data_IF_452662506429
#
_entry.id   IF_452662506429
#
_cell.length_a   1.000
_cell.length_b   1.000
_cell.length_c   1.000
_cell.angle_alpha   90.00
_cell.angle_beta   90.00
_cell.angle_gamma   90.00
#
_symmetry.space_group_name_H-M   'P 1'
#
loop_
_entity.id
_entity.type
_entity.pdbx_description
1 polymer ?
#
# COMPACT_ATOMS: atom_id res chain seq x y z
N UNK A 1 41.75 30.64 -24.75
CA UNK A 1 41.33 31.65 -25.77
C UNK A 1 40.94 30.17 -27.06
N UNK A 2 39.95 29.82 -27.60
CA UNK A 2 39.49 28.54 -26.93
C UNK A 2 38.69 27.43 -28.01
N UNK A 3 38.13 26.74 -27.84
CA UNK A 3 36.62 26.22 -28.32
C UNK A 3 35.83 25.49 -27.09
N UNK A 4 34.74 26.41 -26.99
CA UNK A 4 33.73 25.85 -25.64
C UNK A 4 32.70 25.09 -26.75
N UNK A 5 32.26 23.33 -26.27
CA UNK A 5 30.85 23.19 -26.57
C UNK A 5 30.29 22.77 -25.35
N UNK A 6 29.62 23.80 -25.01
CA UNK A 6 28.63 23.38 -24.03
C UNK A 6 27.47 22.32 -24.78
N UNK A 7 27.10 20.92 -24.14
CA UNK A 7 26.19 20.72 -24.78
C UNK A 7 25.61 20.19 -23.26
N UNK A 8 24.30 21.27 -23.33
CA UNK A 8 23.71 21.54 -22.50
C UNK A 8 22.31 19.91 -22.03
N UNK A 9 22.69 19.33 -21.10
CA UNK A 9 21.69 18.13 -20.93
C UNK A 9 20.48 18.94 -20.62
N UNK A 10 19.97 19.25 -21.07
CA UNK A 10 18.27 19.41 -20.51
C UNK A 10 17.70 18.51 -19.93
N UNK A 11 16.28 19.25 -19.33
CA UNK A 11 16.41 18.26 -17.56
C UNK A 11 16.12 17.01 -17.30
N UNK A 12 16.48 16.67 -16.17
CA UNK A 12 16.57 15.35 -15.52
C UNK A 12 15.13 15.32 -15.55
N UNK A 13 14.60 13.81 -16.34
CA UNK A 13 13.30 13.27 -15.75
C UNK A 13 13.44 12.96 -14.44
N UNK A 14 13.19 13.44 -13.57
CA UNK A 14 12.87 13.18 -12.20
C UNK A 14 12.03 11.74 -12.10
N UNK A 15 12.63 10.91 -12.29
CA UNK A 15 12.18 10.04 -12.01
C UNK A 15 11.37 9.78 -10.59
N UNK A 16 10.11 9.82 -10.57
CA UNK A 16 9.12 9.90 -9.79
C UNK A 16 9.29 8.46 -9.12
N UNK A 17 10.53 8.13 -8.91
CA UNK A 17 10.31 6.60 -8.23
C UNK A 17 9.42 6.75 -6.95
N UNK A 18 7.92 6.03 -7.54
CA UNK A 18 7.18 5.50 -6.54
C UNK A 18 7.46 5.01 -5.39
N UNK A 19 7.81 5.42 -4.42
CA UNK A 19 7.92 5.10 -3.29
C UNK A 19 7.36 3.67 -2.70
N UNK A 20 7.98 2.36 -2.72
CA UNK A 20 7.46 1.56 -2.68
C UNK A 20 6.06 1.34 -1.71
N UNK A 21 4.86 1.07 -2.33
CA UNK A 21 3.56 1.41 -1.49
C UNK A 21 3.50 0.34 -0.57
N UNK A 22 3.07 -0.17 0.46
CA UNK A 22 2.81 -1.34 0.98
C UNK A 22 1.32 -1.51 1.24
N UNK A 23 0.47 -0.21 1.44
CA UNK A 23 -0.51 -0.71 1.78
C UNK A 23 -1.43 0.52 1.21
N UNK A 24 -2.45 0.23 1.00
CA UNK A 24 -3.39 1.49 0.58
C UNK A 24 -5.08 0.94 1.41
N UNK A 25 -5.89 2.32 1.50
CA UNK A 25 -6.80 2.26 1.97
C UNK A 25 -7.88 2.90 1.72
N UNK A 26 -8.84 2.38 1.33
CA UNK A 26 -10.05 2.81 0.55
C UNK A 26 -11.02 3.07 1.27
N UNK A 27 -11.35 4.45 1.62
CA UNK A 27 -12.76 4.46 2.17
C UNK A 27 -14.28 3.83 2.32
N UNK A 28 -14.33 4.16 1.40
CA UNK A 28 -15.45 3.39 0.21
C UNK A 28 -15.51 3.28 -1.19
N UNK A 29 -16.28 3.05 -1.66
CA UNK A 29 -16.27 1.76 -3.45
C UNK A 29 -17.44 2.91 -4.53
N UNK A 30 -16.95 4.08 -4.09
CA UNK A 30 -17.50 5.18 -5.18
C UNK A 30 -16.81 5.16 -6.36
N UNK A 31 -17.13 5.17 -7.91
CA UNK A 31 -16.53 5.30 -9.18
C UNK A 31 -15.22 5.77 -8.55
N UNK A 32 -14.86 7.17 -8.12
CA UNK A 32 -13.59 7.80 -7.86
C UNK A 32 -12.55 7.75 -6.59
N UNK A 33 -13.38 6.72 -5.95
CA UNK A 33 -12.59 6.28 -4.76
C UNK A 33 -11.50 4.85 -5.49
N UNK A 34 -12.45 3.96 -6.43
CA UNK A 34 -11.74 2.72 -6.73
C UNK A 34 -11.68 2.70 -8.28
N UNK A 35 -11.87 3.14 -9.05
CA UNK A 35 -11.61 3.25 -10.87
C UNK A 35 -9.75 3.32 -10.88
N UNK A 36 -9.05 3.93 -9.86
CA UNK A 36 -7.60 3.80 -9.81
C UNK A 36 -7.05 2.41 -9.65
N UNK A 37 -7.81 1.35 -8.77
CA UNK A 37 -6.83 0.10 -8.77
C UNK A 37 -6.40 -0.77 -9.91
N UNK A 38 -6.75 -0.98 -11.21
CA UNK A 38 -6.00 -1.02 -12.25
C UNK A 38 -4.85 -0.49 -12.54
N UNK A 39 -4.73 0.73 -12.60
CA UNK A 39 -3.76 1.46 -12.96
C UNK A 39 -2.74 1.53 -11.84
N UNK A 40 -3.09 1.52 -10.46
CA UNK A 40 -2.03 1.08 -9.35
C UNK A 40 -1.29 -0.28 -9.33
N UNK A 41 -2.32 -1.61 -9.79
CA UNK A 41 -1.60 -3.20 -9.79
C UNK A 41 -0.80 -2.84 -10.84
N UNK A 42 -1.01 -1.61 -12.10
CA UNK A 42 0.05 -2.17 -13.22
C UNK A 42 1.25 -1.23 -13.14
N UNK A 43 1.14 -0.60 -11.99
CA UNK A 43 2.53 0.50 -11.80
C UNK A 43 3.05 -0.24 -10.58
N UNK A 44 2.53 -1.19 -9.66
CA UNK A 44 3.44 -1.99 -8.43
C UNK A 44 3.76 -3.44 -9.24
N UNK A 45 4.00 -3.37 -10.10
CA UNK A 45 4.71 -4.96 -11.22
C UNK A 45 6.03 -4.28 -10.92
N UNK A 46 6.79 -3.48 -10.57
CA UNK A 46 7.93 -3.51 -10.54
C UNK A 46 8.25 -3.53 -9.13
N UNK A 47 7.62 -4.17 -8.17
CA UNK A 47 7.51 -4.27 -6.78
C UNK A 47 7.85 -5.22 -6.67
N UNK A 48 8.90 -6.03 -6.00
CA UNK A 48 8.97 -7.48 -5.45
C UNK A 48 8.24 -7.59 -4.00
N UNK A 49 7.33 -6.79 -3.91
CA UNK A 49 6.52 -7.09 -2.28
C UNK A 49 5.36 -6.88 -2.98
N UNK A 50 3.94 -8.03 -1.91
CA UNK A 50 2.68 -7.77 -2.27
C UNK A 50 2.52 -6.65 -1.70
N UNK A 51 1.18 -6.31 -2.30
CA UNK A 51 0.53 -4.77 -1.93
C UNK A 51 -0.21 -5.21 -1.30
N UNK A 52 -0.86 -4.49 -0.32
CA UNK A 52 -2.25 -5.32 0.75
C UNK A 52 -2.81 -3.45 0.21
N UNK A 53 -4.24 -3.81 0.33
CA UNK A 53 -5.47 -3.24 0.48
C UNK A 53 -6.85 -3.20 0.74
N UNK A 54 -6.48 -2.02 1.97
CA UNK A 54 -8.01 -2.34 2.82
C UNK A 54 -8.96 -1.67 2.47
N UNK A 55 -10.17 -2.19 2.47
CA UNK A 55 -11.39 -1.53 1.83
C UNK A 55 -12.91 -2.23 2.78
N UNK A 56 -13.91 -1.26 2.82
CA UNK A 56 -15.03 -1.96 3.56
C UNK A 56 -15.70 -3.15 2.98
N UNK A 57 -16.79 -3.39 3.31
CA UNK A 57 -17.71 -4.30 2.61
C UNK A 57 -17.48 -4.76 1.16
N UNK A 58 -17.58 -5.59 0.63
CA UNK A 58 -17.57 -5.74 -0.45
C UNK A 58 -16.82 -5.13 -1.63
N UNK A 59 -15.51 -5.30 -0.87
CA UNK A 59 -14.19 -3.97 -2.29
C UNK A 59 -13.78 -5.42 -2.40
N UNK A 60 -13.57 -6.49 -2.29
CA UNK A 60 -12.50 -7.96 -2.69
C UNK A 60 -13.29 -8.11 -3.93
N UNK A 61 -14.58 -8.37 -3.84
CA UNK A 61 -15.70 -8.40 -5.37
C UNK A 61 -15.45 -7.72 -6.47
N UNK A 62 -15.12 -6.45 -5.93
CA UNK A 62 -15.32 -5.02 -6.67
C UNK A 62 -13.87 -4.86 -7.47
N UNK A 63 -12.80 -5.22 -6.46
CA UNK A 63 -11.43 -5.14 -7.47
C UNK A 63 -11.70 -6.80 -7.97
N UNK A 64 -12.02 -7.79 -8.27
CA UNK A 64 -12.06 -8.76 -8.70
C UNK A 64 -12.68 -8.64 -9.76
N UNK A 65 -13.81 -7.79 -10.19
CA UNK A 65 -14.86 -7.45 -11.51
C UNK A 65 -13.88 -6.02 -12.02
N UNK A 66 -13.24 -5.24 -11.01
CA UNK A 66 -12.24 -4.34 -12.02
C UNK A 66 -11.36 -5.23 -12.73
N UNK A 67 -10.83 -6.24 -11.99
CA UNK A 67 -9.64 -6.81 -12.48
C UNK A 67 -9.54 -7.86 -13.84
N UNK A 68 -10.93 -8.76 -13.64
CA UNK A 68 -11.58 -9.06 -14.70
C UNK A 68 -11.76 -8.65 -16.27
N UNK A 69 -11.90 -7.01 -15.78
CA UNK A 69 -11.99 -6.68 -17.17
C UNK A 69 -10.45 -6.61 -18.30
N UNK A 70 -9.42 -7.28 -18.01
CA UNK A 70 -8.26 -7.10 -18.50
C UNK A 70 -8.02 -8.95 -18.70
N UNK A 71 -6.79 -9.06 -19.90
CA UNK A 71 -6.77 -10.10 -20.39
C UNK A 71 -5.53 -10.14 -19.68
N UNK A 72 -5.13 -11.50 -18.98
CA UNK A 72 -3.47 -11.62 -18.34
C UNK A 72 -2.58 -12.41 -18.63
N UNK A 73 -2.78 -13.10 -20.25
CA UNK A 73 -2.10 -14.01 -21.21
C UNK A 73 -1.00 -14.07 -21.00
N UNK A 74 0.02 -12.98 -20.53
CA UNK A 74 1.28 -12.67 -19.87
C UNK A 74 1.79 -12.79 -18.64
N UNK A 75 0.61 -13.32 -17.86
CA UNK A 75 1.39 -13.72 -16.30
C UNK A 75 2.30 -14.15 -16.25
N UNK A 76 3.33 -13.78 -15.10
CA UNK A 76 4.42 -14.89 -14.85
C UNK A 76 4.35 -15.21 -13.51
N UNK A 77 5.33 -16.12 -13.50
CA UNK A 77 5.57 -16.70 -11.84
C UNK A 77 5.99 -15.55 -10.69
N UNK A 78 6.76 -14.58 -11.37
CA UNK A 78 7.37 -13.43 -10.67
C UNK A 78 6.55 -12.33 -10.05
N UNK A 79 5.34 -12.12 -10.58
CA UNK A 79 4.08 -11.02 -10.52
C UNK A 79 3.72 -11.43 -9.18
N UNK A 80 3.75 -10.21 -8.46
CA UNK A 80 3.18 -9.81 -7.09
C UNK A 80 2.05 -10.49 -6.51
N UNK A 81 1.64 -10.26 -5.13
CA UNK A 81 0.09 -10.55 -5.20
C UNK A 81 -0.32 -9.66 -4.51
N UNK A 82 -1.71 -8.79 -4.80
CA UNK A 82 -2.74 -8.20 -4.53
C UNK A 82 -3.25 -8.69 -3.07
N UNK A 83 -3.35 -8.61 -2.05
CA UNK A 83 -3.71 -8.95 -0.84
C UNK A 83 -4.87 -8.04 -0.86
N UNK A 84 -6.47 -8.33 -0.48
CA UNK A 84 -7.04 -7.29 -0.53
C UNK A 84 -8.19 -7.83 1.20
N UNK A 85 -8.45 -6.87 2.03
CA UNK A 85 -8.67 -7.25 3.11
C UNK A 85 -10.02 -6.05 3.80
N UNK A 86 -10.98 -6.82 3.79
CA UNK A 86 -12.47 -6.65 3.39
C UNK A 86 -12.49 -6.11 5.35
N UNK A 87 -13.10 -5.33 5.93
CA UNK A 87 -12.77 -4.24 6.81
C UNK A 87 -14.27 -5.00 7.55
N UNK A 88 -14.80 -5.70 8.07
CA UNK A 88 -15.95 -5.57 8.70
C UNK A 88 -16.47 -5.19 10.34
N UNK A 89 -17.53 -5.10 10.89
CA UNK A 89 -17.31 -4.54 12.06
C UNK A 89 -16.57 -5.64 13.72
N UNK A 90 -16.72 -6.97 13.23
CA UNK A 90 -16.35 -7.61 13.87
C UNK A 90 -15.14 -8.34 13.32
N UNK A 91 -14.97 -8.39 12.50
CA UNK A 91 -14.08 -9.35 11.21
C UNK A 91 -13.09 -8.76 10.21
N UNK A 92 -11.87 -9.13 10.14
CA UNK A 92 -11.44 -8.81 8.57
C UNK A 92 -11.27 -10.13 7.81
N UNK A 93 -12.34 -9.88 6.79
CA UNK A 93 -11.89 -11.11 5.90
C UNK A 93 -10.38 -10.71 4.46
N UNK A 94 -9.85 -11.91 4.68
CA UNK A 94 -8.86 -11.62 3.43
C UNK A 94 -8.91 -12.50 2.44
N UNK A 95 -8.63 -12.16 1.25
CA UNK A 95 -8.50 -12.47 0.05
C UNK A 95 -6.94 -12.29 -0.90
N UNK A 96 -7.09 -12.95 -1.65
CA UNK A 96 -5.36 -12.86 -2.64
C UNK A 96 -5.80 -12.86 -3.80
N UNK A 97 -5.12 -12.15 -4.39
CA UNK A 97 -4.97 -11.77 -6.40
C UNK A 97 -3.76 -12.18 -6.84
N UNK A 98 -3.15 -13.16 -7.08
CA UNK A 98 -2.23 -13.90 -7.22
C UNK A 98 -1.43 -13.04 -8.60
N UNK A 99 -0.93 -12.50 -8.79
CA UNK A 99 -0.34 -12.23 -10.21
C UNK A 99 0.12 -13.41 -11.19
N UNK A 100 0.54 -14.50 -10.49
CA UNK A 100 0.86 -16.10 -11.91
C UNK A 100 -0.56 -16.30 -12.25
N UNK A 101 -1.12 -16.02 -11.24
CA UNK A 101 -2.57 -17.03 -11.57
C UNK A 101 -3.92 -15.92 -11.74
N UNK A 102 -3.10 -15.16 -13.12
CA UNK A 102 -3.83 -13.92 -13.49
C UNK A 102 -5.05 -12.53 -12.48
N UNK A 103 -4.36 -12.43 -11.26
CA UNK A 103 -5.41 -11.87 -10.35
C UNK A 103 -6.42 -12.68 -9.98
N UNK A 104 -6.96 -13.90 -10.28
CA UNK A 104 -8.03 -14.71 -9.66
C UNK A 104 -7.99 -14.46 -8.13
N UNK A 105 -9.37 -14.05 -8.36
CA UNK A 105 -9.52 -13.87 -6.35
C UNK A 105 -9.63 -15.17 -5.69
N UNK A 106 -9.04 -15.01 -4.56
CA UNK A 106 -9.22 -16.30 -3.51
C UNK A 106 -9.13 -16.41 -2.41
N UNK A 107 -10.26 -16.73 -1.28
CA UNK A 107 -10.71 -16.46 0.04
C UNK A 107 -9.17 -16.94 0.74
N UNK A 108 -8.69 -16.00 1.71
CA UNK A 108 -7.20 -16.92 2.06
C UNK A 108 -7.56 -16.87 3.55
N UNK A 109 -8.74 -16.31 4.07
CA UNK A 109 -9.51 -16.90 5.69
C UNK A 109 -9.92 -15.24 6.07
N UNK A 110 -10.48 -15.40 7.44
CA UNK A 110 -10.64 -14.62 8.15
C UNK A 110 -10.09 -14.45 9.48
N UNK A 111 -9.90 -13.00 10.14
CA UNK A 111 -9.57 -12.39 11.30
C UNK A 111 -10.53 -12.05 12.32
N UNK A 112 -10.64 -12.29 13.59
CA UNK A 112 -11.53 -11.51 14.67
C UNK A 112 -11.11 -9.97 14.67
N UNK A 113 -11.74 -8.98 14.94
CA UNK A 113 -11.49 -7.63 14.77
C UNK A 113 -11.73 -7.07 16.42
N UNK A 114 -10.62 -7.60 17.10
CA UNK A 114 -10.45 -6.88 18.26
C UNK A 114 -10.12 -5.88 18.70
N UNK A 115 -9.83 -4.78 17.57
CA UNK A 115 -9.55 -3.70 18.35
C UNK A 115 -10.14 -2.54 16.57
N UNK A 116 -9.90 -1.38 16.84
CA UNK A 116 -9.61 -0.37 15.74
C UNK A 116 -8.76 -0.47 15.03
N UNK A 117 -7.09 -0.91 15.23
CA UNK A 117 -6.07 -1.38 14.31
C UNK A 117 -6.75 -2.52 13.68
N UNK A 118 -6.46 -2.16 12.04
CA UNK A 118 -6.58 -2.55 11.23
C UNK A 118 -5.27 -2.55 10.11
N UNK A 119 -4.01 -2.36 10.30
CA UNK A 119 -2.93 -2.50 10.01
C UNK A 119 -1.34 -1.67 10.95
N UNK A 120 -0.32 -2.05 11.10
CA UNK A 120 0.71 -1.39 11.43
C UNK A 120 1.85 -1.76 10.74
N UNK A 121 2.81 -0.98 10.75
CA UNK A 121 4.38 -1.54 10.75
C UNK A 121 5.66 -0.22 11.84
N UNK A 122 6.61 -0.79 12.13
CA UNK A 122 7.91 0.10 12.61
C UNK A 122 7.37 1.31 12.96
N UNK A 123 6.61 1.81 12.18
CA UNK A 123 6.60 3.06 11.89
C UNK A 123 5.22 4.18 12.58
N UNK A 124 4.73 3.46 12.14
CA UNK A 124 2.95 3.88 11.91
C UNK A 124 1.93 2.58 12.25
N UNK A 125 1.09 3.04 13.09
CA UNK A 125 -0.20 2.53 13.02
C UNK A 125 -1.51 2.64 12.19
N UNK A 126 -2.62 2.06 11.93
CA UNK A 126 -3.55 2.55 10.99
C UNK A 126 -4.64 1.92 11.24
N UNK A 127 -5.55 2.99 12.32
CA UNK A 127 -7.33 1.75 12.94
C UNK A 127 -8.00 3.00 11.91
N UNK A 128 -9.22 1.65 11.89
CA UNK A 128 -10.22 2.14 11.06
C UNK A 128 -11.52 2.17 11.69
N UNK A 129 -12.53 3.08 11.74
CA UNK A 129 -14.12 3.27 11.99
C UNK A 129 -15.17 2.89 11.05
N UNK A 130 -16.11 1.89 11.09
CA UNK A 130 -17.13 2.18 9.55
C UNK A 130 -18.16 3.11 10.16
N UNK A 131 -18.25 4.07 9.68
CA UNK A 131 -19.96 5.17 9.53
C UNK A 131 -20.56 5.22 8.61
N UNK A 132 -22.17 5.37 9.14
CA UNK A 132 -23.24 5.24 7.81
C UNK A 132 -22.81 6.51 6.59
N UNK A 133 -22.50 6.77 5.60
CA UNK A 133 -22.70 7.89 4.30
C UNK A 133 -23.61 7.44 3.54
N UNK A 134 -24.71 6.72 4.05
CA UNK A 134 -25.41 6.16 2.83
C UNK A 134 -25.35 4.74 2.09
N UNK A 135 -23.84 4.07 2.49
CA UNK A 135 -23.44 3.03 2.54
C UNK A 135 -22.18 2.55 3.32
N UNK A 136 -21.57 1.91 3.99
CA UNK A 136 -20.77 1.60 4.73
C UNK A 136 -19.32 2.41 4.40
N UNK A 137 -18.65 3.38 5.14
CA UNK A 137 -17.16 4.17 4.48
C UNK A 137 -16.29 3.81 5.60
N UNK A 138 -15.48 3.56 5.48
CA UNK A 138 -13.96 2.99 6.05
C UNK A 138 -13.83 4.63 6.20
N UNK A 139 -13.41 5.21 7.90
CA UNK A 139 -12.96 6.34 8.26
C UNK A 139 -11.25 5.86 8.98
N UNK A 140 -10.49 6.17 8.39
CA UNK A 140 -8.76 5.75 8.73
C UNK A 140 -8.48 7.09 10.21
N UNK A 141 -7.92 6.23 11.24
CA UNK A 141 -7.02 7.16 11.96
C UNK A 141 -5.40 6.89 11.62
N UNK A 142 -4.40 7.72 11.14
CA UNK A 142 -2.61 7.24 11.20
C UNK A 142 -2.35 7.62 12.40
N UNK A 143 -1.50 7.14 13.70
CA UNK A 143 -0.94 7.25 14.30
C UNK A 143 0.82 7.16 13.84
N UNK A 144 1.62 7.96 13.80
CA UNK A 144 3.10 7.92 13.72
C UNK A 144 3.29 7.19 15.22
N UNK A 145 4.20 6.11 14.99
CA UNK A 145 5.00 5.58 16.52
C UNK A 145 6.17 6.33 16.74
N UNK A 146 6.90 6.67 17.99
CA UNK A 146 7.78 7.73 18.15
C UNK A 146 9.23 7.45 17.43
N UNK A 147 9.76 8.12 16.68
CA UNK A 147 11.41 7.89 16.30
C UNK A 147 12.25 7.74 17.31
N UNK A 148 12.86 7.12 17.34
CA UNK A 148 14.20 7.11 19.01
C UNK A 148 14.63 8.03 17.97
N UNK A 149 15.31 9.02 18.82
CA UNK A 149 16.41 10.08 18.02
C UNK A 149 17.65 9.57 19.05
N UNK A 150 18.62 9.76 18.81
CA UNK A 150 19.80 9.85 19.62
C UNK A 150 20.66 11.17 19.92
N UNK A 151 20.61 11.58 21.12
CA UNK A 151 20.81 12.87 21.22
C UNK A 151 22.53 12.68 21.64
N UNK A 152 23.20 13.62 20.24
CA UNK A 152 24.78 13.28 20.07
C UNK A 152 25.16 14.20 21.35
N UNK A 153 24.74 15.36 21.87
CA UNK A 153 25.34 15.92 22.61
C UNK A 153 25.81 14.98 23.90
N UNK A 154 24.50 14.28 24.06
CA UNK A 154 24.38 13.66 25.79
C UNK A 154 25.18 12.40 25.52
N UNK A 155 25.65 11.89 24.52
CA UNK A 155 26.20 10.73 24.57
C UNK A 155 27.76 11.41 24.43
N UNK A 156 28.40 12.71 23.87
CA UNK A 156 29.93 13.12 24.19
C UNK A 156 30.32 13.33 25.86
N UNK A 157 29.04 14.05 26.41
CA UNK A 157 29.14 13.88 28.08
C UNK A 157 29.05 13.09 28.25
N UNK A 158 28.57 12.40 28.20
CA UNK A 158 28.90 10.83 28.94
C UNK A 158 29.85 9.48 28.41
N UNK A 159 31.04 10.23 27.68
CA UNK A 159 32.25 9.95 26.96
C UNK A 159 32.02 8.14 26.19
N UNK A 160 30.69 8.84 25.51
CA UNK A 160 30.48 7.36 24.90
C UNK A 160 30.52 7.74 23.17
N UNK A 161 31.46 6.81 22.59
CA UNK A 161 31.71 6.78 21.22
C UNK A 161 30.64 6.07 20.40
N UNK A 162 30.08 6.77 19.40
CA UNK A 162 29.32 5.94 18.63
C UNK A 162 29.49 5.51 17.47
N UNK A 163 29.11 4.12 17.27
CA UNK A 163 29.46 2.59 16.84
C UNK A 163 29.80 2.50 15.99
N UNK A 164 30.62 1.74 15.65
CA UNK A 164 31.38 1.73 13.85
C UNK A 164 30.72 0.75 12.76
#
# INVERSE_FOLDING_TARGET
MPFCSTAARSPTWQNWVVKPIRAVFITHAHMDHIMGVPTLVRHHHASPHPLDLYGPAGIAERVGHLLAGFEWNLAEPTWFTLRVHEVLPDRILHFSFPGPERFRRHFAGEEERQSREIWSCPYLTVAAEILDHKLPVLVFRVDERPHFSIDAAKLEQRGLVAGA
#
